data_IF_781602263570
#
_entry.id   IF_781602263570
#
_cell.length_a   1.000
_cell.length_b   1.000
_cell.length_c   1.000
_cell.angle_alpha   90.00
_cell.angle_beta   90.00
_cell.angle_gamma   90.00
#
_symmetry.space_group_name_H-M   'P 1'
#
loop_
_entity.id
_entity.type
_entity.pdbx_description
1 polymer ?
#
# COMPACT_ATOMS: atom_id res chain seq x y z
N UNK A 1 29.54 -14.33 18.02
CA UNK A 1 28.36 -14.77 19.55
C UNK A 1 27.04 -13.71 19.40
N UNK A 2 25.83 -13.89 19.00
CA UNK A 2 24.76 -12.96 18.81
C UNK A 2 24.56 -12.56 20.38
N UNK A 3 24.96 -10.99 20.86
CA UNK A 3 24.01 -10.92 22.18
C UNK A 3 22.73 -11.73 22.02
N UNK A 4 22.60 -11.59 23.37
CA UNK A 4 21.12 -12.19 23.67
C UNK A 4 20.21 -11.03 23.93
N UNK A 5 19.61 -10.66 23.11
CA UNK A 5 18.61 -9.44 23.20
C UNK A 5 18.04 -9.77 23.65
N UNK A 6 17.69 -8.82 24.92
CA UNK A 6 16.56 -8.83 25.85
C UNK A 6 15.24 -8.70 24.98
N UNK A 7 14.11 -9.79 24.63
CA UNK A 7 13.12 -9.35 23.79
C UNK A 7 11.98 -8.80 24.17
N UNK A 8 11.72 -8.57 26.02
CA UNK A 8 10.89 -8.01 27.01
C UNK A 8 11.06 -6.66 26.99
N UNK A 9 12.43 -5.78 26.62
CA UNK A 9 12.09 -4.28 26.11
C UNK A 9 11.73 -4.10 25.09
N UNK A 10 10.99 -4.64 24.27
CA UNK A 10 10.27 -4.15 22.98
C UNK A 10 8.82 -4.37 23.39
N UNK A 11 8.17 -3.05 22.98
CA UNK A 11 6.69 -2.97 23.23
C UNK A 11 6.47 -2.35 21.67
N UNK A 12 5.27 -2.14 21.54
CA UNK A 12 4.46 -0.95 21.00
C UNK A 12 4.34 -1.69 19.32
N UNK A 13 3.65 -1.27 18.83
CA UNK A 13 3.20 -1.53 17.36
C UNK A 13 3.54 -0.09 16.29
N UNK A 14 4.40 -0.11 16.19
CA UNK A 14 5.17 1.37 14.83
C UNK A 14 4.72 0.94 13.28
N UNK A 15 3.83 2.24 13.07
CA UNK A 15 3.84 2.71 11.48
C UNK A 15 4.61 3.69 11.04
N UNK A 16 5.10 3.70 10.00
CA UNK A 16 6.07 4.70 9.41
C UNK A 16 4.95 4.98 8.27
N UNK A 17 5.03 6.28 8.84
CA UNK A 17 3.78 7.69 8.16
C UNK A 17 4.63 8.21 7.07
N UNK A 18 4.90 7.71 5.92
CA UNK A 18 5.09 7.72 4.34
C UNK A 18 4.46 9.23 4.39
N UNK A 19 5.33 9.94 3.73
CA UNK A 19 4.71 11.67 3.52
C UNK A 19 5.06 12.17 2.30
N UNK A 20 4.63 12.87 1.40
CA UNK A 20 5.34 13.02 0.09
C UNK A 20 4.62 14.53 0.34
N UNK A 21 5.22 15.68 -0.20
CA UNK A 21 4.91 17.33 -0.40
C UNK A 21 4.06 17.24 1.21
N UNK A 22 4.25 17.02 2.06
CA UNK A 22 3.33 17.50 2.85
C UNK A 22 1.68 16.87 3.00
N UNK A 23 1.54 16.29 2.62
CA UNK A 23 0.45 15.05 2.40
C UNK A 23 0.88 13.30 2.56
N UNK A 24 0.09 13.02 3.51
CA UNK A 24 -0.15 11.33 3.87
C UNK A 24 -0.12 10.47 2.85
N UNK A 25 0.41 9.45 2.55
CA UNK A 25 0.41 8.47 1.61
C UNK A 25 -1.00 7.56 1.80
N UNK A 26 -1.75 7.05 1.33
CA UNK A 26 -2.92 6.28 1.95
C UNK A 26 -2.70 5.10 2.28
N UNK A 27 -1.72 4.38 1.70
CA UNK A 27 -1.27 3.24 2.63
C UNK A 27 -0.90 3.41 4.20
N UNK A 28 -0.70 5.01 4.62
CA UNK A 28 -0.30 4.78 5.65
C UNK A 28 -2.03 4.62 6.86
N UNK A 29 -2.81 4.67 6.13
CA UNK A 29 -4.16 5.00 7.04
C UNK A 29 -4.44 3.07 6.92
N UNK A 30 -4.17 2.36 6.14
CA UNK A 30 -4.24 1.43 6.33
C UNK A 30 -3.56 0.91 7.26
N UNK A 31 -2.48 1.22 7.29
CA UNK A 31 -1.27 0.77 8.19
C UNK A 31 -1.48 1.09 9.36
N UNK A 32 -2.03 1.82 9.86
CA UNK A 32 -3.04 2.67 11.06
C UNK A 32 -4.32 1.82 11.18
N UNK A 33 -5.43 1.32 10.38
CA UNK A 33 -5.70 0.26 10.47
C UNK A 33 -5.40 -0.83 10.85
N UNK A 34 -5.08 -1.66 10.33
CA UNK A 34 -4.44 -3.15 10.97
C UNK A 34 -3.29 -2.84 11.73
N UNK A 35 -2.62 -2.25 11.87
CA UNK A 35 -1.64 -1.54 13.55
C UNK A 35 -2.41 -1.63 15.19
N UNK A 36 -3.53 -0.62 14.77
CA UNK A 36 -4.76 -0.94 15.62
C UNK A 36 -5.23 -2.11 16.17
N UNK A 37 -5.39 -3.07 15.25
CA UNK A 37 -5.87 -4.90 15.78
C UNK A 37 -4.38 -5.57 16.23
N UNK A 38 -3.20 -5.03 15.67
CA UNK A 38 -2.21 -5.48 16.40
C UNK A 38 -1.98 -5.64 17.25
N UNK A 39 -2.06 -4.09 17.85
CA UNK A 39 -1.38 -3.53 18.96
C UNK A 39 -2.36 -4.06 20.12
N UNK A 40 -4.04 -3.90 19.89
CA UNK A 40 -5.01 -4.31 20.77
C UNK A 40 -5.12 -5.98 21.06
N UNK A 41 -4.48 -6.92 20.21
CA UNK A 41 -4.19 -7.64 20.65
C UNK A 41 -3.11 -8.09 21.26
N UNK A 42 -1.89 -7.54 21.16
CA UNK A 42 -0.62 -7.15 22.39
C UNK A 42 -0.97 -6.50 23.12
N UNK A 43 -1.84 -6.26 23.50
CA UNK A 43 -2.34 -4.90 24.61
C UNK A 43 -1.07 -4.15 24.92
N UNK A 44 -0.69 -2.85 23.92
CA UNK A 44 0.62 -2.43 23.62
C UNK A 44 -0.33 -1.23 22.33
N UNK A 45 0.76 -0.11 22.42
CA UNK A 45 0.02 1.33 21.73
C UNK A 45 0.55 0.88 20.51
N UNK A 46 -0.96 1.68 19.45
CA UNK A 46 -0.34 2.26 18.06
C UNK A 46 0.43 3.39 18.35
N UNK A 47 1.49 3.69 17.49
CA UNK A 47 2.80 4.59 17.19
C UNK A 47 2.55 4.46 15.69
N UNK A 48 2.71 6.07 15.48
CA UNK A 48 3.29 6.30 14.19
C UNK A 48 4.58 6.96 14.23
N UNK A 49 5.15 6.68 13.43
CA UNK A 49 6.75 7.77 12.94
C UNK A 49 6.73 8.30 12.02
N UNK A 50 7.38 9.58 12.27
CA UNK A 50 7.20 10.58 10.86
C UNK A 50 8.32 11.30 10.84
N UNK A 51 8.65 11.88 9.65
CA UNK A 51 10.28 12.37 9.63
C UNK A 51 9.26 13.81 8.77
N UNK A 52 9.95 15.04 9.05
CA UNK A 52 9.83 16.22 8.30
C UNK A 52 9.89 17.73 8.92
N UNK A 53 9.23 18.95 7.97
CA UNK A 53 8.93 19.78 8.72
C UNK A 53 7.83 20.62 8.60
N UNK A 54 7.37 21.37 9.69
CA UNK A 54 5.88 22.40 9.26
C UNK A 54 4.84 21.20 8.72
N UNK A 55 4.43 19.94 9.44
CA UNK A 55 3.96 18.73 8.90
C UNK A 55 2.84 18.65 10.54
N UNK A 56 2.40 19.58 10.92
CA UNK A 56 1.25 19.50 12.27
C UNK A 56 -0.26 19.02 11.39
N UNK A 57 -0.25 19.19 10.12
CA UNK A 57 -1.19 18.61 9.69
C UNK A 57 -1.48 17.37 9.36
N UNK A 58 -0.35 16.60 9.21
CA UNK A 58 0.12 14.97 9.23
C UNK A 58 -0.25 14.49 10.57
N UNK A 59 0.29 15.03 11.49
CA UNK A 59 0.30 14.84 13.15
C UNK A 59 -1.19 14.80 13.76
N UNK A 60 -2.00 15.59 13.30
CA UNK A 60 -3.26 15.85 13.68
C UNK A 60 -3.95 14.31 12.57
N UNK A 61 -3.58 14.17 11.79
CA UNK A 61 -4.58 13.56 10.76
C UNK A 61 -4.32 12.11 11.06
N UNK A 62 -2.59 11.67 11.40
CA UNK A 62 -2.43 10.10 12.09
C UNK A 62 -2.98 10.11 13.54
N UNK A 63 -3.21 10.75 14.56
CA UNK A 63 -4.11 10.93 15.53
C UNK A 63 -5.63 10.82 15.55
N UNK A 64 -6.19 11.80 14.25
CA UNK A 64 -7.37 11.12 14.01
C UNK A 64 -7.76 9.69 12.94
N UNK A 65 -6.69 9.26 12.77
CA UNK A 65 -6.65 7.43 12.43
C UNK A 65 -6.62 6.32 13.37
N UNK A 66 -6.27 7.42 14.58
CA UNK A 66 -5.91 6.00 15.34
C UNK A 66 -5.04 5.42 16.10
N UNK A 67 -3.62 6.62 15.71
CA UNK A 67 -2.38 6.57 16.32
C UNK A 67 -2.44 6.95 18.10
N UNK A 68 -1.82 6.24 19.07
CA UNK A 68 -1.76 7.13 19.99
C UNK A 68 -0.99 7.38 20.55
N UNK A 69 0.51 7.51 19.94
CA UNK A 69 1.57 8.50 19.89
C UNK A 69 2.04 8.69 18.54
N UNK A 70 2.38 9.43 18.50
CA UNK A 70 3.48 9.85 17.52
C UNK A 70 4.85 10.77 17.77
N UNK A 71 5.99 9.38 16.86
CA UNK A 71 6.91 10.20 17.06
C UNK A 71 7.56 10.93 15.64
N UNK A 72 7.99 12.22 16.41
CA UNK A 72 7.92 12.79 15.59
C UNK A 72 9.46 13.91 15.44
N UNK A 73 10.09 13.56 13.87
CA UNK A 73 11.90 13.89 13.78
C UNK A 73 11.84 14.95 12.83
N UNK A 74 11.69 16.09 13.32
CA UNK A 74 12.00 17.18 13.07
C UNK A 74 12.96 18.00 12.29
N UNK A 75 13.18 18.03 10.81
CA UNK A 75 14.13 18.11 10.30
C UNK A 75 14.04 18.67 8.55
N UNK A 76 14.75 19.59 8.46
CA UNK A 76 14.75 20.53 7.31
C UNK A 76 15.13 19.61 5.76
N UNK A 77 16.52 18.79 6.27
CA UNK A 77 16.83 17.84 5.68
C UNK A 77 16.03 16.40 5.28
N UNK A 78 15.08 16.72 5.88
CA UNK A 78 14.12 15.16 5.69
C UNK A 78 12.36 15.62 5.50
N UNK A 79 12.62 16.79 4.58
CA UNK A 79 11.47 17.23 4.05
C UNK A 79 10.88 16.34 2.61
N UNK A 80 12.27 15.82 1.88
CA UNK A 80 12.52 15.17 0.86
C UNK A 80 13.48 13.81 1.41
N UNK A 81 12.35 12.90 0.83
CA UNK A 81 13.34 11.20 1.06
C UNK A 81 14.14 11.14 0.30
N UNK A 82 15.21 10.98 1.47
CA UNK A 82 16.64 10.37 1.05
C UNK A 82 16.84 9.09 2.00
N UNK A 83 17.43 8.27 1.44
CA UNK A 83 17.55 6.43 2.27
C UNK A 83 18.62 6.91 3.49
N UNK A 84 19.70 6.86 3.21
CA UNK A 84 20.43 7.72 3.87
C UNK A 84 19.60 8.58 5.37
N UNK A 85 19.22 9.47 5.34
CA UNK A 85 19.10 10.01 6.28
C UNK A 85 17.39 9.82 6.78
N UNK A 86 16.70 9.08 6.42
CA UNK A 86 15.29 8.63 6.97
C UNK A 86 15.91 7.08 7.76
N UNK A 87 16.75 6.12 7.52
CA UNK A 87 17.18 5.15 7.89
C UNK A 87 17.85 5.73 9.32
N UNK A 88 19.27 6.32 8.74
CA UNK A 88 19.88 7.13 10.41
C UNK A 88 18.98 7.56 10.91
N UNK A 89 17.69 8.64 11.28
CA UNK A 89 16.72 9.06 11.84
C UNK A 89 15.94 8.17 12.22
N UNK A 90 15.39 7.34 11.60
CA UNK A 90 14.23 6.04 12.19
C UNK A 90 14.85 5.38 12.76
N UNK A 91 16.24 4.60 11.93
CA UNK A 91 16.31 3.64 12.84
C UNK A 91 17.01 4.00 14.71
N UNK A 92 17.85 5.45 14.79
CA UNK A 92 18.13 5.87 16.25
C UNK A 92 16.49 5.99 16.72
N UNK A 93 15.39 6.46 16.14
CA UNK A 93 14.29 6.28 17.35
C UNK A 93 14.20 4.77 17.35
N UNK A 94 14.05 4.03 16.65
CA UNK A 94 13.90 2.44 17.17
C UNK A 94 14.85 1.81 18.23
N UNK A 95 16.28 1.81 17.88
CA UNK A 95 16.88 1.92 18.76
C UNK A 95 16.75 2.59 20.48
N UNK A 96 16.24 3.83 20.36
CA UNK A 96 16.22 4.26 21.54
C UNK A 96 14.61 3.83 22.47
N UNK A 97 13.92 3.92 21.60
CA UNK A 97 12.21 3.23 21.75
C UNK A 97 11.81 1.84 21.53
N UNK A 98 12.32 1.23 21.04
CA UNK A 98 12.21 -0.17 20.97
C UNK A 98 11.22 -0.64 20.72
N UNK A 99 10.60 -0.41 19.63
CA UNK A 99 8.91 -0.80 19.13
C UNK A 99 9.35 -2.71 18.75
N UNK A 100 8.22 -3.40 19.20
CA UNK A 100 8.11 -4.79 18.76
C UNK A 100 8.27 -5.21 17.67
N UNK A 101 6.90 -4.16 17.06
CA UNK A 101 6.55 -4.38 15.32
C UNK A 101 6.79 -2.89 14.50
N UNK A 102 7.14 -3.18 13.28
CA UNK A 102 7.06 -2.08 12.34
C UNK A 102 6.82 -2.35 11.30
N UNK A 103 5.61 -1.42 10.92
CA UNK A 103 5.18 -1.70 9.61
C UNK A 103 5.31 -0.58 8.62
N UNK A 104 5.88 -0.99 7.12
CA UNK A 104 5.75 0.07 6.29
C UNK A 104 4.78 -0.40 5.17
N UNK A 105 4.33 0.47 4.13
CA UNK A 105 3.56 0.68 2.99
C UNK A 105 5.45 -0.27 2.00
N UNK A 106 4.15 -1.11 1.41
CA UNK A 106 5.36 -2.05 -0.14
C UNK A 106 5.19 -0.57 -1.37
N UNK A 107 5.50 0.81 -0.89
CA UNK A 107 5.97 1.60 -1.66
C UNK A 107 6.96 1.72 -2.16
N UNK A 108 7.52 2.31 -3.43
CA UNK A 108 8.96 2.88 -3.67
C UNK A 108 9.92 3.11 -2.93
N UNK A 109 9.36 3.94 -1.97
CA UNK A 109 9.84 4.83 -0.49
C UNK A 109 10.63 3.41 0.83
N UNK A 110 8.81 2.73 1.05
CA UNK A 110 9.12 1.89 1.96
C UNK A 110 10.05 0.34 1.22
N UNK A 111 10.29 0.46 0.39
CA UNK A 111 10.45 -0.87 -0.21
C UNK A 111 12.57 -0.49 -0.22
N UNK A 112 12.77 0.82 -0.50
CA UNK A 112 14.12 1.38 -0.23
C UNK A 112 14.37 1.14 1.73
N UNK A 113 13.52 2.21 2.22
CA UNK A 113 13.81 2.64 3.26
C UNK A 113 13.74 1.08 4.32
N UNK A 114 12.81 0.42 4.62
CA UNK A 114 12.72 -1.08 5.31
C UNK A 114 13.97 -1.49 5.44
N UNK A 115 14.36 -2.68 3.77
CA UNK A 115 15.46 -3.16 4.03
C UNK A 115 17.28 -2.20 4.55
N UNK A 116 16.95 -1.11 4.31
CA UNK A 116 18.14 -0.31 5.33
C UNK A 116 17.97 -0.31 6.70
N UNK A 117 16.33 -0.36 6.87
CA UNK A 117 16.57 -0.23 8.83
C UNK A 117 16.48 -1.93 9.56
N UNK A 118 15.98 -2.68 8.60
CA UNK A 118 16.24 -3.97 9.08
C UNK A 118 17.85 -4.69 9.19
N UNK A 119 18.65 -3.90 8.46
CA UNK A 119 20.12 -3.75 8.73
C UNK A 119 20.88 -3.40 9.71
N UNK A 120 20.23 -2.32 10.07
CA UNK A 120 20.42 -1.10 10.91
C UNK A 120 20.15 -1.79 12.66
N UNK A 121 18.85 -2.20 12.50
CA UNK A 121 18.75 -2.76 13.08
C UNK A 121 18.86 -3.90 13.89
N UNK A 122 19.64 -4.62 13.21
CA UNK A 122 20.08 -6.21 13.32
C UNK A 122 19.19 -7.46 13.62
N UNK A 123 17.93 -6.93 11.99
CA UNK A 123 16.68 -7.85 12.14
C UNK A 123 15.76 -8.57 10.49
N UNK A 124 14.98 -9.18 10.89
CA UNK A 124 14.56 -9.49 9.58
C UNK A 124 13.62 -8.89 8.83
N UNK A 125 13.25 -8.74 7.53
CA UNK A 125 12.22 -8.01 6.68
C UNK A 125 11.54 -8.87 6.00
N UNK A 126 10.34 -9.30 6.14
CA UNK A 126 9.36 -9.54 5.42
C UNK A 126 8.46 -8.13 4.00
N UNK A 127 8.51 -8.74 2.95
CA UNK A 127 8.23 -7.79 2.24
C UNK A 127 7.18 -8.24 1.19
N UNK A 128 6.35 -6.95 0.94
CA UNK A 128 5.30 -7.20 0.24
C UNK A 128 3.96 -7.97 0.57
N UNK A 129 3.85 -8.23 2.06
CA UNK A 129 2.36 -8.87 3.21
C UNK A 129 1.05 -8.25 2.74
N UNK A 130 0.13 -9.21 2.63
CA UNK A 130 -0.88 -8.93 2.30
C UNK A 130 -1.97 -9.50 3.41
N UNK A 131 -1.27 -10.57 4.47
CA UNK A 131 -1.92 -10.70 5.77
C UNK A 131 -0.93 -10.46 7.07
N UNK A 132 -1.58 -9.50 8.39
CA UNK A 132 -0.57 -9.82 9.29
C UNK A 132 -1.71 -10.53 10.37
N UNK A 133 -1.54 -10.90 10.98
CA UNK A 133 -1.73 -11.73 12.51
C UNK A 133 -1.08 -11.88 13.57
N UNK A 134 -1.72 -11.90 14.77
CA UNK A 134 -0.51 -12.38 15.66
C UNK A 134 -0.87 -13.83 16.69
N UNK A 135 0.05 -14.71 16.84
CA UNK A 135 0.18 -15.78 16.79
C UNK A 135 -0.35 -15.88 18.44
N UNK A 136 -1.06 -16.64 18.69
CA UNK A 136 -2.19 -16.83 20.05
C UNK A 136 -1.09 -17.65 20.77
N UNK A 137 -0.26 -18.22 20.70
CA UNK A 137 0.88 -19.03 20.91
C UNK A 137 2.15 -18.62 22.03
N UNK A 138 2.58 -17.58 20.80
CA UNK A 138 3.98 -16.76 20.86
C UNK A 138 4.05 -15.35 21.34
N UNK A 139 2.82 -14.78 20.47
CA UNK A 139 2.36 -13.59 20.54
C UNK A 139 3.48 -12.62 19.42
N UNK A 140 4.24 -13.20 18.49
CA UNK A 140 4.56 -12.94 17.43
C UNK A 140 4.08 -12.77 16.03
N UNK A 141 3.98 -11.90 15.82
CA UNK A 141 3.67 -11.48 14.40
C UNK A 141 3.99 -12.54 12.79
N UNK A 142 2.76 -13.25 12.34
CA UNK A 142 2.54 -13.96 11.43
C UNK A 142 2.65 -13.00 10.20
N UNK A 143 3.50 -13.03 9.28
CA UNK A 143 3.97 -12.19 8.30
C UNK A 143 3.17 -12.63 6.82
N UNK A 144 2.25 -12.89 6.53
CA UNK A 144 1.75 -13.48 4.95
C UNK A 144 2.10 -12.82 3.88
N UNK A 145 2.20 -13.33 2.80
CA UNK A 145 2.83 -12.76 1.42
C UNK A 145 2.69 -13.53 0.52
N UNK A 146 2.06 -13.37 -0.60
CA UNK A 146 2.23 -14.19 -1.84
C UNK A 146 3.35 -14.90 -2.44
N UNK A 147 3.90 -15.36 -2.56
CA UNK A 147 5.42 -16.59 -3.45
C UNK A 147 4.89 -16.89 -4.74
N UNK A 148 5.77 -17.25 -4.87
CA UNK A 148 5.97 -17.86 -6.64
C UNK A 148 4.98 -17.82 -7.62
N UNK A 149 4.41 -16.28 -7.79
CA UNK A 149 3.74 -16.00 -8.65
C UNK A 149 1.95 -15.76 -8.21
N UNK A 150 2.00 -16.05 -6.60
CA UNK A 150 0.70 -15.48 -6.41
C UNK A 150 -0.13 -17.21 -5.96
N UNK A 151 0.76 -18.41 -6.32
CA UNK A 151 0.13 -19.52 -6.77
C UNK A 151 0.29 -19.76 -5.09
N UNK A 152 1.21 -19.50 -4.61
CA UNK A 152 1.28 -20.19 -2.71
C UNK A 152 1.35 -18.33 -2.07
N UNK A 153 1.26 -19.04 -0.29
CA UNK A 153 1.21 -17.79 0.56
C UNK A 153 2.20 -18.82 1.77
N UNK A 154 3.34 -17.55 1.58
CA UNK A 154 4.11 -17.94 2.42
C UNK A 154 4.04 -17.35 4.03
N UNK A 155 3.70 -17.61 5.14
CA UNK A 155 3.86 -17.32 6.28
C UNK A 155 4.88 -17.16 7.23
N UNK A 156 5.88 -15.83 7.24
CA UNK A 156 6.77 -16.17 7.68
C UNK A 156 6.99 -15.41 9.47
N UNK A 157 7.51 -15.84 9.90
CA UNK A 157 8.02 -15.52 11.65
C UNK A 157 9.25 -14.79 12.07
N UNK A 158 9.69 -14.24 12.88
CA UNK A 158 10.89 -13.62 13.25
C UNK A 158 10.88 -13.66 14.40
N UNK A 159 10.98 -14.92 15.28
CA UNK A 159 10.98 -15.65 16.49
C UNK A 159 12.50 -14.50 17.27
N UNK A 160 13.40 -14.11 16.90
CA UNK A 160 14.62 -14.15 17.43
C UNK A 160 15.45 -12.95 17.52
N UNK A 161 14.30 -12.01 16.91
CA UNK A 161 14.89 -10.69 16.41
C UNK A 161 14.05 -9.76 16.81
N UNK A 162 14.74 -8.31 16.77
CA UNK A 162 13.39 -7.36 16.90
C UNK A 162 13.99 -5.89 16.48
N UNK A 163 13.14 -4.96 16.08
CA UNK A 163 11.85 -4.83 15.34
C UNK A 163 11.54 -6.09 14.78
N UNK A 164 9.76 -6.39 14.04
CA UNK A 164 9.44 -7.61 13.85
C UNK A 164 9.27 -6.64 12.18
N UNK A 165 9.53 -6.70 11.56
CA UNK A 165 9.08 -5.52 10.48
C UNK A 165 8.45 -6.36 9.23
N UNK A 166 7.71 -5.76 8.86
CA UNK A 166 7.07 -5.91 7.44
C UNK A 166 6.77 -4.31 6.48
N UNK A 167 7.22 -5.06 5.18
CA UNK A 167 6.38 -4.18 4.69
C UNK A 167 4.91 -4.64 3.77
N UNK A 168 4.01 -3.98 3.65
CA UNK A 168 2.34 -4.18 3.25
C UNK A 168 1.86 -3.57 2.79
N UNK A 169 1.37 -4.60 1.43
CA UNK A 169 1.18 -3.92 -0.50
C UNK A 169 0.01 -2.77 0.04
N UNK A 170 0.33 -2.04 -0.73
CA UNK A 170 -0.83 -1.59 -0.63
C UNK A 170 -2.05 -1.60 -1.39
N UNK A 171 -3.71 -1.13 -0.59
CA UNK A 171 -5.08 -1.95 -1.33
C UNK A 171 -5.97 -2.38 -0.41
N UNK A 172 -4.57 -3.53 0.33
CA UNK A 172 -4.89 -4.93 0.87
C UNK A 172 -5.63 -4.72 2.08
N UNK A 173 -5.09 -4.04 2.63
CA UNK A 173 -5.84 -3.53 4.40
C UNK A 173 -6.52 -2.53 4.26
N UNK A 174 -7.79 -2.61 5.12
CA UNK A 174 -8.74 -1.47 5.28
C UNK A 174 -8.31 -0.42 5.92
N UNK A 175 -9.03 0.45 5.59
CA UNK A 175 -8.36 2.12 6.09
C UNK A 175 -8.84 2.07 7.47
N UNK A 176 -8.12 2.57 8.11
CA UNK A 176 -8.44 3.80 9.72
C UNK A 176 -9.81 4.29 9.81
N UNK A 177 -10.74 4.15 10.51
CA UNK A 177 -11.95 5.05 10.29
C UNK A 177 -11.21 6.19 11.20
N UNK A 178 -11.57 7.98 10.60
CA UNK A 178 -10.83 8.72 10.64
C UNK A 178 -12.26 9.08 12.21
N UNK A 179 -11.24 9.51 13.52
CA UNK A 179 -12.04 10.41 14.62
C UNK A 179 -11.77 11.49 14.86
N UNK A 180 -13.00 12.43 14.07
CA UNK A 180 -12.22 13.91 14.01
C UNK A 180 -12.01 14.53 15.59
N UNK A 181 -10.80 15.12 15.91
CA UNK A 181 -10.58 15.65 16.91
C UNK A 181 -9.64 15.00 18.15
N UNK A 182 -9.72 13.57 17.86
CA UNK A 182 -8.80 12.31 18.53
C UNK A 182 -7.50 13.11 18.75
N UNK A 183 -6.84 13.05 19.83
CA UNK A 183 -5.75 13.21 20.23
C UNK A 183 -4.60 12.31 21.04
N UNK A 184 -3.43 12.56 20.80
CA UNK A 184 -2.55 11.60 21.48
C UNK A 184 -1.16 12.48 21.88
N UNK A 185 -0.10 11.26 22.57
CA UNK A 185 0.75 11.49 22.38
C UNK A 185 1.79 11.94 21.52
N UNK A 186 2.58 13.24 21.40
CA UNK A 186 3.60 13.95 20.46
C UNK A 186 4.68 13.46 21.27
N UNK A 187 5.68 13.24 20.74
CA UNK A 187 6.82 12.59 21.02
C UNK A 187 8.17 13.11 20.14
N UNK A 188 8.61 14.62 20.47
CA UNK A 188 9.89 15.13 19.68
C UNK A 188 10.85 14.71 19.81
N UNK A 189 11.28 14.02 18.49
CA UNK A 189 12.86 13.64 18.93
C UNK A 189 13.50 14.43 17.93
N UNK A 190 14.88 14.60 18.84
CA UNK A 190 15.97 15.85 18.52
C UNK A 190 16.89 14.62 16.90
N UNK A 191 16.83 15.34 15.82
CA UNK A 191 17.42 14.65 14.70
C UNK A 191 19.09 14.77 15.04
N UNK A 192 19.38 13.24 14.36
CA UNK A 192 20.67 12.69 14.38
C UNK A 192 21.46 12.49 13.71
N UNK A 193 21.16 13.26 12.17
CA UNK A 193 21.55 13.17 11.25
C UNK A 193 22.70 14.44 10.37
N UNK A 194 23.62 13.82 10.43
CA UNK A 194 24.38 15.45 9.55
C UNK A 194 24.26 15.35 8.28
N UNK A 195 24.54 16.91 8.03
CA UNK A 195 24.88 17.02 6.37
C UNK A 195 25.68 15.83 5.72
N UNK A 196 26.96 15.41 6.38
CA UNK A 196 28.04 14.63 5.57
C UNK A 196 27.52 13.38 5.26
N UNK A 197 26.48 12.55 6.75
CA UNK A 197 26.01 11.64 6.47
C UNK A 197 24.92 11.27 5.12
N UNK A 198 24.49 12.18 4.65
CA UNK A 198 23.41 12.26 3.39
C UNK A 198 24.15 12.18 2.08
N UNK A 199 24.37 10.83 1.62
CA UNK A 199 25.67 10.95 0.42
C UNK A 199 24.40 11.16 -1.05
N UNK A 200 23.15 11.25 -0.68
CA UNK A 200 22.51 11.83 -1.98
C UNK A 200 21.71 12.96 -2.00
N UNK A 201 21.68 14.32 -2.92
CA UNK A 201 20.77 15.12 -3.13
C UNK A 201 19.98 15.42 -4.28
N UNK A 202 18.41 15.75 -3.67
CA UNK A 202 17.43 15.74 -4.80
C UNK A 202 17.76 17.08 -5.15
N UNK A 203 17.91 17.57 -6.63
CA UNK A 203 17.88 18.35 -6.92
C UNK A 203 16.88 19.18 -7.64
N UNK A 204 15.68 17.69 -7.77
CA UNK A 204 14.39 18.57 -8.84
C UNK A 204 13.34 17.14 -8.07
N UNK A 205 12.38 17.51 -7.61
CA UNK A 205 10.91 16.66 -8.03
C UNK A 205 9.96 16.73 -8.97
N UNK A 206 10.08 16.15 -9.60
CA UNK A 206 8.98 15.91 -11.09
C UNK A 206 7.95 15.83 -10.65
N UNK A 207 7.15 16.60 -10.24
CA UNK A 207 5.02 16.39 -10.30
C UNK A 207 4.79 16.06 -11.76
N UNK A 208 4.32 14.74 -12.19
CA UNK A 208 3.74 14.72 -13.46
C UNK A 208 2.20 15.82 -13.13
N UNK A 209 2.13 16.47 -14.67
CA UNK A 209 1.25 17.75 -14.54
C UNK A 209 -0.12 16.61 -14.62
N UNK A 210 0.16 14.99 -15.63
CA UNK A 210 -1.47 14.39 -15.75
C UNK A 210 -2.26 13.68 -14.16
N UNK A 211 -3.35 14.07 -13.98
CA UNK A 211 -4.28 14.06 -13.54
C UNK A 211 -4.17 12.54 -13.39
N UNK A 212 -2.96 12.37 -12.12
CA UNK A 212 -2.85 11.27 -11.44
C UNK A 212 -4.04 10.42 -11.08
N UNK A 213 -5.17 9.93 -11.68
CA UNK A 213 -6.37 8.94 -11.18
C UNK A 213 -5.50 8.12 -10.28
N UNK A 214 -6.34 8.13 -8.73
CA UNK A 214 -6.12 7.38 -7.77
C UNK A 214 -6.35 6.12 -7.69
N UNK A 215 -5.85 5.36 -8.72
CA UNK A 215 -6.74 3.90 -8.87
C UNK A 215 -6.93 3.24 -7.80
N UNK A 216 -6.36 3.58 -6.60
CA UNK A 216 -6.32 2.97 -5.29
C UNK A 216 -7.74 3.58 -4.40
N UNK A 217 -7.99 4.78 -4.83
CA UNK A 217 -9.30 5.43 -4.01
C UNK A 217 -10.22 5.20 -4.94
N UNK A 218 -10.78 4.67 -6.02
CA UNK A 218 -11.29 4.71 -6.61
C UNK A 218 -12.65 3.37 -6.39
N UNK A 219 -13.64 3.95 -5.77
CA UNK A 219 -14.90 3.41 -5.94
C UNK A 219 -15.47 2.26 -7.13
N UNK A 220 -15.20 2.73 -7.93
CA UNK A 220 -15.67 2.10 -8.93
C UNK A 220 -14.38 2.19 -10.19
N UNK A 221 -14.04 1.04 -10.99
CA UNK A 221 -12.75 0.75 -11.84
C UNK A 221 -13.42 -0.12 -12.82
N UNK A 222 -13.55 0.16 -14.27
CA UNK A 222 -13.39 -0.15 -15.57
C UNK A 222 -12.08 -0.20 -16.43
N UNK A 223 -11.91 -1.55 -16.36
CA UNK A 223 -10.22 -1.92 -16.73
C UNK A 223 -10.67 -2.32 -17.47
N UNK A 224 -9.87 -2.29 -18.82
CA UNK A 224 -9.93 -2.62 -20.46
C UNK A 224 -8.59 -3.57 -20.35
N UNK A 225 -8.75 -4.68 -21.45
CA UNK A 225 -7.55 -5.51 -22.27
C UNK A 225 -7.71 -5.41 -23.28
N UNK A 226 -6.85 -6.61 -23.63
CA UNK A 226 -6.60 -6.88 -25.59
C UNK A 226 -7.59 -7.19 -26.13
N UNK A 227 -8.72 -7.77 -25.14
CA UNK A 227 -10.06 -7.70 -25.92
C UNK A 227 -10.98 -6.13 -26.64
N UNK A 228 -10.18 -5.15 -26.25
CA UNK A 228 -10.85 -4.12 -27.09
C UNK A 228 -10.07 -3.92 -28.36
N UNK A 229 -9.15 -4.82 -28.72
CA UNK A 229 -8.62 -4.67 -30.14
C UNK A 229 -8.16 -3.57 -30.38
N UNK A 230 -8.00 -2.17 -30.07
CA UNK A 230 -7.41 -0.86 -30.42
C UNK A 230 -7.72 -0.12 -29.14
N UNK A 231 -6.77 1.12 -29.15
CA UNK A 231 -6.43 2.16 -28.24
C UNK A 231 -8.07 2.90 -28.07
N UNK A 232 -8.72 3.19 -28.89
CA UNK A 232 -10.18 3.72 -28.84
C UNK A 232 -11.20 3.19 -28.04
N UNK A 233 -10.80 2.12 -28.45
CA UNK A 233 -12.01 0.93 -26.88
C UNK A 233 -12.05 1.60 -25.79
N UNK A 234 -10.85 2.31 -25.04
CA UNK A 234 -10.94 3.28 -24.10
C UNK A 234 -11.75 4.31 -23.73
N UNK A 235 -12.51 4.93 -25.03
CA UNK A 235 -13.31 5.96 -24.86
C UNK A 235 -14.39 5.43 -24.78
N UNK A 236 -14.57 3.79 -24.82
CA UNK A 236 -16.32 3.36 -24.76
C UNK A 236 -16.25 3.13 -23.13
N UNK A 237 -14.80 2.27 -22.63
CA UNK A 237 -15.11 2.33 -21.38
C UNK A 237 -15.01 3.59 -19.97
N UNK A 238 -14.16 4.73 -20.99
CA UNK A 238 -14.44 5.87 -20.06
C UNK A 238 -15.80 6.15 -20.11
N UNK A 239 -16.36 6.39 -21.02
CA UNK A 239 -18.31 6.77 -21.25
C UNK A 239 -18.71 6.00 -20.27
N UNK A 240 -18.72 4.70 -19.81
CA UNK A 240 -19.10 3.30 -18.81
C UNK A 240 -18.24 4.18 -17.31
N UNK A 241 -17.40 4.55 -17.22
CA UNK A 241 -17.25 4.89 -16.01
C UNK A 241 -17.56 6.03 -15.61
N UNK A 242 -17.66 7.13 -16.45
CA UNK A 242 -18.17 8.58 -15.80
C UNK A 242 -19.50 8.32 -15.79
N UNK A 243 -20.65 7.29 -16.49
CA UNK A 243 -21.53 7.37 -15.78
C UNK A 243 -21.95 6.68 -14.48
N UNK A 244 -20.66 5.76 -14.31
CA UNK A 244 -21.10 4.99 -12.89
C UNK A 244 -20.22 6.16 -11.77
N UNK A 245 -19.73 7.11 -11.92
CA UNK A 245 -18.65 7.92 -11.35
C UNK A 245 -17.72 7.19 -10.78
N UNK A 246 -16.70 6.42 -11.88
CA UNK A 246 -15.49 5.15 -11.24
C UNK A 246 -14.59 6.03 -12.41
N UNK A 247 -13.35 5.41 -11.92
CA UNK A 247 -12.39 5.52 -13.64
C UNK A 247 -12.12 4.64 -14.29
N UNK A 248 -11.76 4.80 -15.70
CA UNK A 248 -10.68 3.86 -15.98
C UNK A 248 -9.52 3.17 -15.97
N UNK A 249 -9.11 1.94 -15.72
CA UNK A 249 -7.88 0.90 -15.77
C UNK A 249 -7.24 0.09 -17.04
N UNK A 250 -6.47 -0.62 -17.24
CA UNK A 250 -5.84 -1.15 -17.88
C UNK A 250 -4.84 -2.70 -17.54
N UNK A 251 -5.13 -3.59 -18.19
CA UNK A 251 -4.18 -4.63 -18.06
C UNK A 251 -2.94 -4.23 -18.41
N UNK A 252 -1.64 -5.09 -18.73
CA UNK A 252 -0.72 -4.30 -18.66
C UNK A 252 -0.30 -5.06 -20.41
N UNK A 253 -1.24 -5.85 -21.00
CA UNK A 253 -0.61 -5.93 -22.11
C UNK A 253 -1.09 -5.11 -22.68
N UNK A 254 -2.50 -3.93 -22.52
CA UNK A 254 -3.13 -3.02 -22.99
C UNK A 254 -1.99 -1.72 -23.31
N UNK A 255 -1.38 -1.89 -21.47
CA UNK A 255 -0.11 -0.64 -21.66
C UNK A 255 0.85 -0.81 -22.60
N UNK A 256 1.22 -2.10 -22.67
CA UNK A 256 2.69 -2.17 -23.22
C UNK A 256 2.14 -2.50 -24.62
N UNK A 257 0.98 -2.77 -25.20
CA UNK A 257 0.62 -2.04 -26.62
C UNK A 257 0.60 -0.69 -27.05
N UNK A 258 1.13 -0.19 -25.64
CA UNK A 258 0.83 1.83 -25.78
C UNK A 258 -0.71 2.69 -25.85
N UNK A 259 -1.59 1.60 -25.51
CA UNK A 259 -2.90 2.09 -25.81
C UNK A 259 -3.42 2.92 -24.59
N UNK A 260 -2.87 2.67 -23.81
CA UNK A 260 -2.93 4.24 -22.72
C UNK A 260 -1.56 3.81 -21.83
N UNK A 261 -2.08 4.53 -20.73
CA UNK A 261 -0.27 4.97 -19.71
C UNK A 261 -0.08 3.86 -18.23
N UNK A 262 0.81 3.90 -18.35
CA UNK A 262 1.27 2.84 -17.43
C UNK A 262 0.70 2.99 -15.71
N UNK A 263 0.34 4.55 -15.73
CA UNK A 263 -0.27 4.99 -14.80
C UNK A 263 -1.68 4.40 -14.01
N UNK A 264 -2.41 3.99 -15.20
CA UNK A 264 -3.60 2.78 -15.51
C UNK A 264 -3.40 1.37 -15.24
N UNK A 265 -2.30 1.02 -15.26
CA UNK A 265 -2.30 -0.63 -15.19
C UNK A 265 -2.65 -1.29 -13.62
N UNK A 266 -2.99 -2.09 -13.33
CA UNK A 266 -3.49 -2.78 -12.75
C UNK A 266 -2.81 -4.23 -12.98
N UNK A 267 -2.33 -4.78 -11.25
CA UNK A 267 -1.74 -6.58 -11.41
C UNK A 267 -0.84 -6.13 -10.61
N UNK A 268 0.30 -6.96 -10.51
CA UNK A 268 0.81 -7.72 -9.45
C UNK A 268 2.32 -6.34 -9.64
N UNK A 269 2.20 -5.90 -11.37
CA UNK A 269 3.47 -4.73 -11.92
C UNK A 269 2.90 -3.45 -11.62
N UNK A 270 1.98 -3.37 -11.60
CA UNK A 270 0.50 -2.44 -11.48
C UNK A 270 0.33 -1.46 -10.03
N UNK A 271 -0.49 -1.10 -9.98
CA UNK A 271 -1.48 -1.06 -9.03
C UNK A 271 -2.23 -1.84 -8.24
N UNK A 272 -2.27 -2.52 -7.36
CA UNK A 272 -3.13 -3.23 -6.50
C UNK A 272 -4.26 -2.33 -6.26
N UNK A 273 -5.79 -2.92 -6.52
CA UNK A 273 -6.91 -2.00 -6.01
C UNK A 273 -7.51 -3.20 -5.64
N UNK A 274 -8.81 -2.41 -4.38
CA UNK A 274 -10.21 -2.97 -3.68
C UNK A 274 -11.21 -1.66 -3.88
N UNK A 275 -11.80 -1.70 -5.16
CA UNK A 275 -13.14 -1.14 -5.37
C UNK A 275 -14.45 -1.84 -4.79
N UNK A 276 -15.66 -0.93 -4.76
CA UNK A 276 -16.35 -1.75 -4.53
C UNK A 276 -17.01 -2.49 -5.44
N UNK A 277 -16.98 -1.73 -7.16
CA UNK A 277 -16.90 -2.83 -8.40
C UNK A 277 -15.88 -2.31 -9.41
N UNK A 278 -15.70 -3.65 -9.72
CA UNK A 278 -14.56 -3.72 -10.76
C UNK A 278 -15.08 -4.32 -11.89
N UNK A 279 -15.26 -3.56 -13.17
CA UNK A 279 -15.57 -4.22 -14.74
C UNK A 279 -14.17 -4.07 -15.14
N UNK A 280 -14.06 -5.82 -15.65
CA UNK A 280 -13.11 -6.65 -16.25
C UNK A 280 -13.57 -6.73 -18.14
N UNK A 281 -13.16 -5.29 -18.54
CA UNK A 281 -13.32 -5.78 -20.02
C UNK A 281 -12.58 -6.05 -21.11
N UNK A 282 -13.01 -7.27 -21.73
CA UNK A 282 -11.85 -7.91 -22.60
C UNK A 282 -10.74 -8.14 -22.05
N UNK A 283 -10.39 -8.64 -20.86
CA UNK A 283 -9.51 -8.90 -20.04
C UNK A 283 -9.41 -10.43 -20.04
N UNK A 284 -8.46 -11.20 -20.04
CA UNK A 284 -8.09 -12.74 -20.33
C UNK A 284 -8.26 -13.49 -18.43
N UNK A 285 -8.08 -12.62 -17.64
CA UNK A 285 -7.59 -13.06 -16.32
C UNK A 285 -6.48 -13.99 -15.98
N UNK A 286 -5.00 -13.35 -16.30
CA UNK A 286 -3.99 -13.72 -16.38
C UNK A 286 -3.73 -13.91 -15.05
N UNK A 287 -3.29 -14.57 -14.43
CA UNK A 287 -2.74 -14.73 -12.35
C UNK A 287 -2.13 -13.30 -11.99
N UNK A 288 -1.35 -12.52 -13.04
CA UNK A 288 -0.82 -11.59 -12.59
C UNK A 288 -1.90 -10.35 -12.81
N UNK A 289 -3.05 -10.32 -13.23
CA UNK A 289 -3.81 -9.20 -13.63
C UNK A 289 -4.71 -9.54 -11.67
N UNK A 290 -5.25 -10.49 -12.25
CA UNK A 290 -6.31 -11.25 -11.12
C UNK A 290 -5.40 -10.99 -9.21
N UNK A 291 -4.05 -11.02 -9.20
CA UNK A 291 -3.24 -10.54 -8.22
C UNK A 291 -3.95 -9.09 -7.62
N UNK A 292 -4.01 -8.41 -8.93
CA UNK A 292 -4.53 -6.69 -8.66
C UNK A 292 -5.38 -6.39 -8.31
N UNK A 293 -6.42 -7.31 -8.75
CA UNK A 293 -7.79 -6.70 -8.29
C UNK A 293 -9.01 -7.81 -8.07
N UNK A 294 -8.08 -9.11 -7.35
CA UNK A 294 -9.42 -9.99 -6.81
C UNK A 294 -10.10 -9.63 -5.41
N UNK A 295 -9.43 -9.08 -4.70
CA UNK A 295 -10.32 -8.32 -3.71
C UNK A 295 -11.70 -7.31 -3.74
N UNK A 296 -11.62 -7.13 -4.79
CA UNK A 296 -12.65 -6.10 -5.06
C UNK A 296 -13.73 -6.69 -4.30
N UNK A 297 -15.00 -6.07 -3.96
CA UNK A 297 -16.40 -6.43 -3.41
C UNK A 297 -17.12 -6.99 -4.38
N UNK A 298 -16.97 -6.26 -5.94
CA UNK A 298 -17.89 -7.35 -6.93
C UNK A 298 -17.15 -6.94 -8.32
N UNK A 299 -17.13 -8.08 -8.83
CA UNK A 299 -16.20 -8.12 -9.81
C UNK A 299 -17.07 -8.40 -11.44
N UNK A 300 -16.98 -7.64 -11.92
CA UNK A 300 -18.09 -7.81 -13.61
C UNK A 300 -17.11 -8.17 -14.33
N UNK A 301 -17.11 -9.60 -15.19
CA UNK A 301 -16.00 -9.60 -16.25
C UNK A 301 -17.17 -9.95 -17.78
N UNK A 302 -16.62 -9.15 -18.66
CA UNK A 302 -17.13 -8.70 -19.98
C UNK A 302 -16.51 -9.75 -21.10
N UNK A 303 -16.07 -10.54 -21.30
CA UNK A 303 -15.37 -11.23 -22.42
C UNK A 303 -16.49 -12.00 -23.63
N UNK A 304 -15.81 -12.42 -25.02
CA UNK A 304 -16.29 -13.17 -26.27
C UNK A 304 -15.84 -14.37 -25.62
N UNK A 305 -14.73 -15.11 -24.93
CA UNK A 305 -14.72 -15.95 -24.86
C UNK A 305 -14.74 -16.72 -23.45
N UNK A 306 -15.86 -17.62 -23.59
CA UNK A 306 -16.90 -18.48 -22.19
C UNK A 306 -15.56 -18.63 -21.74
N UNK A 307 -14.46 -19.34 -21.95
CA UNK A 307 -13.60 -20.03 -21.16
C UNK A 307 -12.45 -19.30 -20.24
N UNK A 308 -12.51 -17.86 -21.00
CA UNK A 308 -11.64 -17.30 -20.32
C UNK A 308 -11.71 -17.49 -18.50
N UNK A 309 -10.13 -17.38 -18.13
CA UNK A 309 -10.18 -17.61 -16.84
C UNK A 309 -10.70 -16.09 -15.70
N UNK A 310 -10.80 -15.07 -16.26
CA UNK A 310 -11.52 -14.00 -15.37
C UNK A 310 -12.51 -14.59 -14.92
N UNK A 311 -13.78 -15.21 -15.63
CA UNK A 311 -14.77 -15.76 -15.10
C UNK A 311 -14.59 -16.59 -13.98
N UNK A 312 -13.96 -17.09 -13.68
CA UNK A 312 -13.29 -18.15 -12.30
C UNK A 312 -12.93 -16.65 -10.92
N UNK A 313 -12.95 -15.62 -11.34
CA UNK A 313 -12.73 -14.64 -10.02
C UNK A 313 -14.25 -14.33 -10.34
N UNK A 314 -15.04 -13.90 -11.06
CA UNK A 314 -15.95 -12.98 -11.76
C UNK A 314 -17.16 -13.52 -11.12
N UNK A 315 -17.96 -12.38 -10.24
CA UNK A 315 -19.05 -12.40 -9.39
C UNK A 315 -20.14 -12.45 -10.67
N UNK A 316 -20.50 -11.42 -11.74
CA UNK A 316 -20.87 -11.57 -12.41
C UNK A 316 -20.29 -11.72 -14.13
N UNK A 317 -20.56 -12.44 -14.63
CA UNK A 317 -20.16 -13.16 -16.19
C UNK A 317 -21.09 -12.71 -17.21
N UNK A 318 -20.32 -11.87 -18.33
CA UNK A 318 -21.40 -11.44 -19.50
C UNK A 318 -20.66 -11.82 -20.83
N UNK A 319 -20.77 -13.56 -21.39
CA UNK A 319 -20.03 -13.48 -22.39
C UNK A 319 -20.93 -12.64 -23.86
N UNK A 320 -20.09 -12.38 -24.23
CA UNK A 320 -20.26 -11.49 -25.64
C UNK A 320 -19.32 -10.46 -26.23
N UNK A 321 -20.06 -9.58 -27.17
CA UNK A 321 -19.30 -8.93 -27.63
C UNK A 321 -19.40 -7.73 -27.17
N UNK A 322 -17.80 -6.60 -26.26
CA UNK A 322 -18.19 -5.74 -25.10
C UNK A 322 -18.99 -4.00 -26.18
N UNK A 323 -18.51 -4.34 -27.47
CA UNK A 323 -19.36 -3.25 -27.94
C UNK A 323 -20.65 -3.45 -28.76
N UNK A 324 -21.25 -4.19 -28.25
CA UNK A 324 -22.57 -3.93 -27.98
C UNK A 324 -23.23 -4.57 -26.69
N UNK A 325 -22.17 -5.27 -26.06
CA UNK A 325 -22.91 -5.10 -24.54
C UNK A 325 -22.78 -4.15 -23.57
N UNK A 326 -21.83 -3.17 -23.40
CA UNK A 326 -21.45 -2.07 -22.90
C UNK A 326 -22.49 -0.76 -23.28
N UNK A 327 -22.26 -0.70 -24.43
CA UNK A 327 -23.44 0.58 -24.68
C UNK A 327 -24.81 -0.20 -24.14
N UNK A 328 -25.64 -0.89 -24.10
CA UNK A 328 -26.86 -1.72 -23.48
C UNK A 328 -26.56 -1.32 -21.96
N UNK A 329 -25.88 -1.23 -21.14
CA UNK A 329 -25.21 -1.69 -19.71
C UNK A 329 -25.51 0.48 -20.04
N UNK A 330 -24.83 1.22 -20.39
CA UNK A 330 -24.80 2.87 -20.68
C UNK A 330 -26.42 3.41 -20.50
N UNK A 331 -27.35 2.58 -21.50
CA UNK A 331 -28.55 2.68 -21.68
C UNK A 331 -29.30 2.63 -20.23
N UNK A 332 -29.05 1.26 -19.70
CA UNK A 332 -29.85 0.76 -18.41
C UNK A 332 -29.66 1.72 -17.36
N UNK A 333 -28.57 2.54 -17.06
CA UNK A 333 -28.13 3.30 -15.65
C UNK A 333 -28.57 4.53 -16.08
#
# INVERSE_FOLDING_TARGET
MAENKDLSMYKDVWVFAEQRGKALMPVVIELLGEGKKLAAKRNSNLCAVVCGKEIDNIITELFEHGADKVYFIEDERLNTYTTDGYAKSIGYAIEEYKPEIVLLGATHIGRDLGPCLAVNCDTGLTADCTVLEIDEKTGGILQTRPAFGGNLMATIICPEHRPQMSTVRPGVMSKATREEGRKGELIKIAPVVKDEEIRTKVLEVVKSVKDMVSLTDAEIIVAGGMGLGKAEGFELLKKLADKLGGTIAASRAAVDAGWIDHAYQIGQTGTTVKPKVYFACGISGAIQHVAGMQNSEIIVAINNNESAPIFDVADIGMVGDLYKLIPEIIESL
#
